data_IF_115669998350
#
_entry.id   IF_115669998350
#
_cell.length_a   1.000
_cell.length_b   1.000
_cell.length_c   1.000
_cell.angle_alpha   90.00
_cell.angle_beta   90.00
_cell.angle_gamma   90.00
#
_symmetry.space_group_name_H-M   'P 1'
#
loop_
_entity.id
_entity.type
_entity.pdbx_description
1 polymer ?
#
# COMPACT_ATOMS: atom_id res chain seq x y z
N UNK A 1 10.04 -15.45 18.61
CA UNK A 1 11.07 -14.33 17.86
C UNK A 1 10.83 -15.52 16.37
N UNK A 2 10.01 -14.60 15.35
CA UNK A 2 9.72 -15.63 14.19
C UNK A 2 11.33 -15.50 13.29
N UNK A 3 11.42 -16.74 12.82
CA UNK A 3 13.00 -17.23 11.94
C UNK A 3 13.18 -16.14 11.12
N UNK A 4 14.52 -15.22 11.01
CA UNK A 4 14.46 -14.33 10.22
C UNK A 4 15.22 -14.74 9.20
N UNK A 5 14.61 -15.93 8.69
CA UNK A 5 15.68 -16.32 7.35
C UNK A 5 14.41 -16.39 6.25
N UNK A 6 15.13 -16.32 4.87
CA UNK A 6 15.04 -16.05 4.09
C UNK A 6 14.08 -17.38 3.46
N UNK A 7 12.64 -17.21 2.63
CA UNK A 7 11.96 -18.06 2.09
C UNK A 7 11.76 -18.13 0.23
N UNK A 8 11.86 -19.01 -0.09
CA UNK A 8 11.92 -19.17 -1.35
C UNK A 8 10.28 -19.22 -1.77
N UNK A 9 9.63 -18.33 -2.66
CA UNK A 9 8.20 -18.73 -3.04
C UNK A 9 8.43 -18.72 -4.88
N UNK A 10 7.45 -19.74 -5.60
CA UNK A 10 7.45 -19.60 -6.36
C UNK A 10 6.17 -18.79 -7.39
N UNK A 11 6.19 -17.92 -8.44
CA UNK A 11 5.08 -17.67 -8.41
C UNK A 11 4.85 -17.44 -9.98
N UNK A 12 3.46 -17.91 -10.68
CA UNK A 12 3.58 -17.46 -12.18
C UNK A 12 3.34 -16.10 -12.33
N UNK A 13 3.80 -15.10 -13.89
CA UNK A 13 3.46 -14.19 -13.73
C UNK A 13 1.76 -13.56 -13.35
N UNK A 14 0.84 -14.25 -13.93
CA UNK A 14 -0.56 -14.60 -13.09
C UNK A 14 -0.91 -14.30 -11.91
N UNK A 15 -0.27 -15.09 -11.28
CA UNK A 15 -0.23 -14.80 -9.71
C UNK A 15 0.57 -13.73 -9.00
N UNK A 16 1.66 -13.38 -9.74
CA UNK A 16 2.13 -12.03 -9.23
C UNK A 16 1.27 -10.63 -9.76
N UNK A 17 0.67 -10.67 -11.12
CA UNK A 17 -0.47 -9.77 -11.01
C UNK A 17 -1.57 -9.65 -10.74
N UNK A 18 -2.27 -10.81 -10.02
CA UNK A 18 -3.45 -11.31 -9.35
C UNK A 18 -3.13 -10.49 -7.58
N UNK A 19 -1.83 -11.02 -7.18
CA UNK A 19 -1.16 -10.68 -5.86
C UNK A 19 -1.32 -8.85 -5.78
N UNK A 20 -0.58 -8.30 -6.77
CA UNK A 20 -0.19 -7.17 -7.19
C UNK A 20 -1.80 -6.34 -7.12
N UNK A 21 -2.66 -6.86 -8.29
CA UNK A 21 -4.45 -6.28 -8.11
C UNK A 21 -4.62 -6.19 -6.62
N UNK A 22 -4.71 -7.04 -6.08
CA UNK A 22 -5.21 -7.58 -4.67
C UNK A 22 -4.71 -6.69 -3.24
N UNK A 23 -3.64 -6.24 -3.38
CA UNK A 23 -2.52 -5.15 -2.73
C UNK A 23 -3.18 -4.00 -3.25
N UNK A 24 -3.59 -3.59 -4.29
CA UNK A 24 -4.15 -2.07 -4.86
C UNK A 24 -5.15 -1.92 -4.96
N UNK A 25 -6.65 -3.12 -4.50
CA UNK A 25 -7.67 -3.01 -3.79
C UNK A 25 -7.27 -2.73 -2.13
N UNK A 26 -7.02 -3.31 -1.71
CA UNK A 26 -6.80 -3.28 -0.09
C UNK A 26 -5.97 -1.37 -0.03
N UNK A 27 -5.41 -1.00 -0.76
CA UNK A 27 -5.16 0.22 -0.44
C UNK A 27 -5.71 1.00 -1.18
N UNK A 28 -6.67 1.28 -1.75
CA UNK A 28 -7.08 2.10 -3.28
C UNK A 28 -8.46 2.17 -3.58
N UNK A 29 -8.78 1.11 -2.81
CA UNK A 29 -10.04 1.05 -3.44
C UNK A 29 -11.34 0.32 -2.31
N UNK A 30 -10.55 -0.70 -1.28
CA UNK A 30 -11.18 -1.20 -0.18
C UNK A 30 -11.62 -0.07 0.81
N UNK A 31 -13.42 0.25 1.00
CA UNK A 31 -13.66 1.43 1.85
C UNK A 31 -13.52 0.93 3.55
N UNK A 32 -13.37 -0.23 3.66
CA UNK A 32 -13.34 -0.69 5.62
C UNK A 32 -12.43 -0.12 5.88
N UNK A 33 -12.23 0.91 6.78
CA UNK A 33 -11.44 1.08 7.17
C UNK A 33 -10.07 0.73 8.18
N UNK A 34 -10.91 -0.46 8.62
CA UNK A 34 -9.67 -1.55 9.17
C UNK A 34 -8.78 -2.21 8.34
N UNK A 35 -8.93 -1.88 6.95
CA UNK A 35 -8.17 -2.32 5.61
C UNK A 35 -6.81 -1.34 6.09
N UNK A 36 -6.69 -0.20 7.17
CA UNK A 36 -5.92 0.47 6.79
C UNK A 36 -4.90 -0.21 7.54
N UNK A 37 -4.32 -0.97 8.06
CA UNK A 37 -3.82 -1.89 9.10
C UNK A 37 -3.01 -2.53 7.82
N UNK A 38 -3.73 -3.00 7.35
CA UNK A 38 -2.82 -3.89 5.68
C UNK A 38 -2.47 -2.90 4.53
N UNK A 39 -3.07 -1.95 4.53
CA UNK A 39 -2.60 -0.38 3.35
C UNK A 39 -1.63 -0.43 3.78
N UNK A 40 -1.14 0.26 5.11
CA UNK A 40 0.11 0.75 5.30
C UNK A 40 0.76 -0.04 6.48
N UNK A 41 1.14 -1.38 6.51
CA UNK A 41 1.89 -2.11 6.68
C UNK A 41 3.50 -2.15 5.84
N UNK A 42 4.19 -1.92 6.58
CA UNK A 42 5.74 -1.75 5.91
C UNK A 42 5.74 -3.37 5.83
N UNK A 43 5.16 -3.96 6.00
CA UNK A 43 5.48 -5.70 5.47
C UNK A 43 4.55 -6.10 3.79
N UNK A 44 3.59 -5.60 4.14
CA UNK A 44 2.85 -5.55 2.74
C UNK A 44 3.52 -4.72 1.86
N UNK A 45 4.24 -3.30 2.23
CA UNK A 45 4.68 -2.43 1.02
C UNK A 45 5.85 -3.47 0.64
N UNK A 46 6.50 -3.98 1.39
CA UNK A 46 7.97 -4.52 1.31
C UNK A 46 7.48 -5.82 -0.44
N UNK A 47 6.47 -6.37 0.38
CA UNK A 47 6.08 -7.34 -0.62
C UNK A 47 5.37 -6.99 -2.11
N UNK A 48 5.00 -5.47 -1.86
CA UNK A 48 4.46 -4.98 -2.85
C UNK A 48 5.34 -4.44 -4.03
N UNK A 49 6.32 -4.20 -3.06
CA UNK A 49 8.05 -3.81 -4.61
C UNK A 49 8.32 -5.16 -4.89
N UNK A 50 8.66 -5.88 -3.99
CA UNK A 50 8.93 -7.55 -4.63
C UNK A 50 8.20 -8.19 -5.74
N UNK A 51 6.80 -8.18 -5.76
CA UNK A 51 5.89 -8.16 -6.73
C UNK A 51 5.87 -6.88 -7.83
N UNK A 52 6.11 -6.02 -7.89
CA UNK A 52 6.57 -5.09 -8.95
C UNK A 52 8.14 -5.40 -9.34
N UNK A 53 9.08 -5.42 -8.66
CA UNK A 53 10.22 -5.53 -9.67
C UNK A 53 9.87 -7.32 -10.33
N UNK A 54 9.30 -8.03 -10.06
CA UNK A 54 9.45 -9.71 -10.59
C UNK A 54 8.67 -9.40 -11.78
N UNK A 55 7.41 -8.69 -11.46
CA UNK A 55 6.81 -8.36 -12.96
C UNK A 55 7.11 -8.44 -14.31
N UNK A 56 6.96 -9.08 -15.63
CA UNK A 56 7.20 -8.68 -16.58
C UNK A 56 7.39 -7.10 -16.88
N UNK A 57 6.39 -6.45 -16.58
CA UNK A 57 6.42 -5.10 -16.61
C UNK A 57 7.08 -4.35 -15.53
N UNK A 58 7.11 -4.84 -14.56
CA UNK A 58 7.93 -3.54 -13.74
C UNK A 58 8.20 -2.78 -13.93
N UNK A 59 9.48 -2.20 -14.43
CA UNK A 59 9.77 -1.08 -14.55
C UNK A 59 8.65 -0.14 -15.49
N UNK A 60 7.61 -0.17 -16.01
CA UNK A 60 6.41 0.46 -16.50
C UNK A 60 5.84 0.90 -15.70
N UNK A 61 5.67 -0.15 -14.52
CA UNK A 61 4.95 -0.06 -13.46
C UNK A 61 5.75 1.51 -12.11
N UNK A 62 6.57 1.14 -12.05
CA UNK A 62 7.64 1.74 -11.09
C UNK A 62 7.15 3.32 -11.80
N UNK A 63 7.54 3.76 -13.20
CA UNK A 63 7.30 4.69 -13.79
C UNK A 63 6.19 5.51 -13.70
N UNK A 64 4.95 4.52 -13.87
CA UNK A 64 3.59 5.20 -13.48
C UNK A 64 3.82 5.54 -12.36
N UNK A 65 3.87 5.04 -11.16
CA UNK A 65 4.17 5.27 -9.59
C UNK A 65 4.86 5.89 -9.35
N UNK A 66 6.10 6.52 -9.89
CA UNK A 66 6.30 7.53 -9.56
C UNK A 66 5.95 8.98 -10.08
N UNK A 67 4.97 9.05 -10.76
CA UNK A 67 3.73 10.14 -10.85
C UNK A 67 2.85 9.90 -9.72
N UNK A 68 2.79 11.11 -9.10
CA UNK A 68 1.78 10.95 -7.86
C UNK A 68 0.08 10.80 -8.45
N UNK A 69 -0.39 10.78 -7.78
CA UNK A 69 -2.43 9.92 -8.03
C UNK A 69 -3.35 10.80 -7.29
N UNK A 70 -3.56 11.85 -7.81
CA UNK A 70 -4.12 12.59 -6.61
C UNK A 70 -6.05 12.10 -6.08
N UNK A 71 -6.26 11.56 -7.37
CA UNK A 71 -7.33 10.57 -6.37
C UNK A 71 -6.73 9.69 -5.40
N UNK A 72 -5.89 9.04 -5.52
CA UNK A 72 -5.87 8.08 -4.82
C UNK A 72 -4.49 8.74 -3.14
N UNK A 73 -4.11 10.09 -3.54
CA UNK A 73 -4.21 10.91 -2.53
C UNK A 73 -5.41 11.09 -1.30
N UNK A 74 -6.57 11.45 -2.05
CA UNK A 74 -7.80 12.03 -1.74
C UNK A 74 -8.75 10.70 -1.14
N UNK A 75 -8.70 9.60 -1.69
CA UNK A 75 -8.64 8.33 -0.98
C UNK A 75 -8.33 7.79 0.18
N UNK A 76 -6.96 7.83 0.52
CA UNK A 76 -6.00 7.43 1.50
C UNK A 76 -6.25 8.70 2.65
N UNK A 77 -6.22 10.05 2.54
CA UNK A 77 -6.44 10.68 3.30
C UNK A 77 -7.98 11.15 4.00
N UNK A 78 -9.22 10.77 2.99
CA UNK A 78 -10.62 10.63 3.64
C UNK A 78 -10.89 9.46 4.49
N UNK A 79 -10.22 8.58 4.07
CA UNK A 79 -10.01 6.89 4.64
C UNK A 79 -9.38 7.33 6.31
N UNK A 80 -8.40 7.86 6.15
CA UNK A 80 -7.86 8.38 7.85
C UNK A 80 -8.51 9.34 8.85
N UNK A 81 -9.07 10.10 7.79
CA UNK A 81 -10.01 11.10 8.53
C UNK A 81 -11.34 9.91 9.01
N UNK A 82 -11.90 9.16 8.24
CA UNK A 82 -12.58 7.96 8.26
C UNK A 82 -12.37 7.53 10.07
N UNK A 83 -11.08 7.14 9.71
CA UNK A 83 -10.45 5.70 10.94
C UNK A 83 -10.54 7.16 11.99
N UNK A 84 -10.16 7.94 12.00
CA UNK A 84 -10.14 8.97 13.07
C UNK A 84 -11.45 8.91 14.15
N UNK A 85 -12.58 9.30 13.08
CA UNK A 85 -13.83 9.94 13.74
C UNK A 85 -14.36 8.43 13.79
N UNK A 86 -14.28 7.55 13.40
CA UNK A 86 -14.96 6.13 14.09
C UNK A 86 -14.04 5.75 15.39
N UNK A 87 -12.58 6.09 15.91
CA UNK A 87 -12.24 5.82 17.01
C UNK A 87 -11.88 6.71 18.10
N UNK A 88 -12.86 8.17 17.71
CA UNK A 88 -13.04 8.82 18.32
C UNK A 88 -11.84 9.82 18.98
N UNK A 89 -10.92 9.28 18.14
CA UNK A 89 -9.44 9.99 18.57
C UNK A 89 -8.60 10.25 17.04
N UNK A 90 -8.08 12.00 17.44
CA UNK A 90 -7.28 12.27 16.32
C UNK A 90 -5.62 11.72 15.71
N UNK A 91 -5.10 11.68 14.72
CA UNK A 91 -3.94 11.15 15.06
C UNK A 91 -2.93 12.40 15.52
N UNK A 92 -1.63 12.44 16.04
CA UNK A 92 -0.60 13.13 15.62
C UNK A 92 -0.40 13.76 14.60
N UNK A 93 -0.19 14.77 14.07
CA UNK A 93 0.07 14.90 12.54
C UNK A 93 1.39 14.18 12.16
N UNK A 94 2.44 13.96 12.49
CA UNK A 94 3.52 13.23 12.23
C UNK A 94 2.76 11.89 11.79
N UNK A 95 2.57 11.22 12.91
CA UNK A 95 2.21 10.01 12.88
C UNK A 95 1.20 9.66 11.59
N UNK A 96 0.17 10.60 11.26
CA UNK A 96 -0.66 10.86 10.44
C UNK A 96 -0.40 10.81 8.74
N UNK A 97 0.74 11.85 9.16
CA UNK A 97 1.42 11.83 7.55
C UNK A 97 2.44 10.43 7.61
N UNK A 98 3.38 9.49 8.32
CA UNK A 98 3.38 8.09 7.65
C UNK A 98 2.75 7.45 7.78
N UNK A 99 1.34 7.29 8.32
CA UNK A 99 0.61 6.32 7.44
C UNK A 99 0.13 6.75 6.48
N UNK A 100 -0.05 7.71 6.34
CA UNK A 100 -0.46 8.35 5.02
C UNK A 100 0.55 7.91 3.96
N UNK A 101 1.99 8.12 4.16
CA UNK A 101 3.01 7.41 2.86
C UNK A 101 2.98 6.48 3.05
N UNK A 102 2.66 5.79 4.25
CA UNK A 102 2.67 3.88 4.13
C UNK A 102 1.26 3.30 3.29
N UNK A 103 0.27 4.02 3.33
CA UNK A 103 -0.80 3.68 2.89
C UNK A 103 -0.85 4.41 1.03
N UNK A 104 0.19 5.43 0.90
CA UNK A 104 -0.12 5.52 -0.38
C UNK A 104 1.20 5.31 -1.53
N UNK A 105 2.12 4.39 -0.54
CA UNK A 105 2.96 3.68 -1.44
C UNK A 105 2.19 2.55 -2.32
N UNK A 106 2.69 2.72 -3.19
CA UNK A 106 3.99 2.78 -4.17
C UNK A 106 3.72 4.50 -4.89
N UNK A 107 2.89 4.94 -5.15
CA UNK A 107 2.66 6.64 -5.24
C UNK A 107 3.42 7.30 -4.68
N UNK A 108 4.39 8.15 -5.23
CA UNK A 108 5.30 9.50 -4.56
C UNK A 108 4.08 10.67 -4.37
N UNK A 109 3.81 11.37 -3.19
CA UNK A 109 3.56 12.31 -3.70
C UNK A 109 3.67 13.32 -4.07
N UNK A 110 2.76 14.50 -4.78
CA UNK A 110 3.83 15.62 -5.38
C UNK A 110 4.42 16.34 -5.03
#
# INVERSE_FOLDING_TARGET
MADNREKKLTLSQSEVVALKKAIMYLKFSCEETESVMYAGSPLINSIFSKLIEIDDLGQQSIDFYNKGHAENERFVLAKLDKLELENGREFQSEVKEASFRECLFPFSRK
#
